data_IF_752209486530
#
_entry.id   IF_752209486530
#
_cell.length_a   1.000
_cell.length_b   1.000
_cell.length_c   1.000
_cell.angle_alpha   90.00
_cell.angle_beta   90.00
_cell.angle_gamma   90.00
#
_symmetry.space_group_name_H-M   'P 1'
#
loop_
_entity.id
_entity.type
_entity.pdbx_description
1 polymer ?
#
# COMPACT_ATOMS: atom_id res chain seq x y z
N UNK A 1 -29.17 16.36 -3.08
CA UNK A 1 -29.26 14.86 -2.49
C UNK A 1 -27.94 14.53 -1.48
N UNK A 2 -28.21 15.02 -0.49
CA UNK A 2 -26.73 14.67 0.40
C UNK A 2 -26.08 13.16 0.88
N UNK A 3 -24.94 13.43 0.16
CA UNK A 3 -24.44 11.86 0.36
C UNK A 3 -23.56 12.04 1.33
N UNK A 4 -23.76 11.29 2.31
CA UNK A 4 -23.61 11.35 3.32
C UNK A 4 -21.80 10.15 3.43
N UNK A 5 -21.31 10.94 2.97
CA UNK A 5 -19.82 10.86 2.50
C UNK A 5 -19.25 10.67 3.83
N UNK A 6 -19.22 9.28 4.86
CA UNK A 6 -18.19 8.21 5.26
C UNK A 6 -16.97 8.26 4.49
N UNK A 7 -15.82 9.51 4.12
CA UNK A 7 -14.71 9.32 3.79
C UNK A 7 -14.26 8.15 4.13
N UNK A 8 -14.16 6.92 3.34
CA UNK A 8 -13.50 5.92 3.95
C UNK A 8 -12.05 6.16 3.58
N UNK A 9 -11.63 7.19 4.94
CA UNK A 9 -10.16 7.07 4.48
C UNK A 9 -8.66 6.15 4.20
N UNK A 10 -7.98 6.51 3.25
CA UNK A 10 -7.02 5.23 2.44
C UNK A 10 -6.50 4.58 4.03
N UNK A 11 -6.42 3.47 3.69
CA UNK A 11 -5.06 2.90 4.87
C UNK A 11 -3.82 3.26 4.33
N UNK A 12 -3.27 3.72 4.97
CA UNK A 12 -1.77 3.90 4.83
C UNK A 12 -0.93 2.53 5.78
N UNK A 13 0.25 2.54 4.94
CA UNK A 13 1.24 1.37 4.96
C UNK A 13 2.27 1.81 4.88
N UNK A 14 3.18 1.94 5.86
CA UNK A 14 4.48 2.63 6.42
C UNK A 14 5.28 1.06 5.92
N UNK A 15 6.00 1.08 5.00
CA UNK A 15 7.47 -0.01 4.59
C UNK A 15 8.45 -0.15 5.70
N UNK A 16 8.47 1.13 5.78
CA UNK A 16 10.01 1.07 6.86
C UNK A 16 9.93 0.49 8.38
N UNK A 17 8.35 0.19 8.60
CA UNK A 17 8.07 -0.49 10.09
C UNK A 17 7.93 -1.86 9.82
N UNK A 18 8.14 -2.48 8.60
CA UNK A 18 8.31 -3.83 8.15
C UNK A 18 10.20 -4.82 8.21
N UNK A 19 10.62 -4.15 8.98
CA UNK A 19 11.85 -4.37 9.40
C UNK A 19 12.38 -3.70 10.10
N UNK A 20 13.75 -4.00 10.51
CA UNK A 20 14.40 -3.15 11.69
C UNK A 20 15.68 -2.30 11.30
N UNK A 21 16.44 -2.86 10.19
CA UNK A 21 17.39 -2.23 9.62
C UNK A 21 17.67 -2.11 7.91
N UNK A 22 17.76 -3.37 7.67
CA UNK A 22 17.65 -3.98 6.22
C UNK A 22 16.41 -4.60 5.61
N UNK A 23 15.64 -4.09 4.81
CA UNK A 23 14.51 -5.56 4.19
C UNK A 23 15.94 -6.89 3.88
N UNK A 24 15.10 -7.80 4.67
CA UNK A 24 15.86 -9.33 3.83
C UNK A 24 14.84 -10.17 2.67
N UNK A 25 15.55 -10.05 1.70
CA UNK A 25 14.14 -11.02 0.86
C UNK A 25 13.90 -12.79 1.83
N UNK A 26 14.68 -13.18 2.25
CA UNK A 26 14.34 -14.32 3.13
C UNK A 26 12.92 -14.31 3.85
N UNK A 27 12.78 -12.84 4.05
CA UNK A 27 11.50 -12.42 5.11
C UNK A 27 10.67 -11.98 4.58
N UNK A 28 10.36 -11.83 2.71
CA UNK A 28 9.48 -11.51 1.80
C UNK A 28 8.54 -12.04 2.02
N UNK A 29 7.83 -13.20 1.94
CA UNK A 29 6.62 -13.72 2.20
C UNK A 29 5.84 -13.41 3.80
N UNK A 30 6.58 -13.05 4.79
CA UNK A 30 6.23 -12.31 6.21
C UNK A 30 5.80 -10.78 5.63
N UNK A 31 6.63 -10.55 4.88
CA UNK A 31 6.25 -8.52 4.65
C UNK A 31 5.29 -9.11 3.74
N UNK A 32 5.07 -9.72 2.83
CA UNK A 32 3.61 -9.55 1.30
C UNK A 32 2.47 -10.20 2.33
N UNK A 33 2.48 -11.21 3.69
CA UNK A 33 1.36 -11.40 4.57
C UNK A 33 1.02 -9.67 5.52
N UNK A 34 2.04 -9.60 5.62
CA UNK A 34 1.86 -8.62 7.06
C UNK A 34 0.76 -7.21 5.92
N UNK A 35 1.37 -7.01 4.78
CA UNK A 35 0.84 -5.99 3.86
C UNK A 35 -0.17 -6.47 3.95
N UNK A 36 -0.92 -7.30 3.52
CA UNK A 36 -1.85 -7.86 2.88
C UNK A 36 -3.04 -7.76 3.88
N UNK A 37 -2.33 -8.60 5.56
CA UNK A 37 -3.50 -8.39 6.50
C UNK A 37 -3.73 -6.58 6.86
N UNK A 38 -2.85 -5.80 7.01
CA UNK A 38 -3.18 -4.20 6.86
C UNK A 38 -4.02 -3.81 5.96
N UNK A 39 -4.18 -4.60 4.56
CA UNK A 39 -4.47 -3.63 3.77
C UNK A 39 -6.28 -4.16 3.56
N UNK A 40 -6.35 -4.93 3.70
CA UNK A 40 -7.96 -6.05 3.76
C UNK A 40 -8.21 -5.81 2.45
N UNK A 41 -9.76 -5.83 2.39
CA UNK A 41 -10.16 -5.88 1.11
C UNK A 41 -11.10 -4.75 0.50
N UNK A 42 -10.76 -4.49 -0.78
CA UNK A 42 -11.53 -3.05 -1.57
C UNK A 42 -11.04 -2.19 -1.29
N UNK A 43 -9.97 -1.64 0.01
CA UNK A 43 -10.06 -0.49 0.62
C UNK A 43 -8.41 0.48 -0.76
N UNK A 44 -8.80 1.62 -0.98
CA UNK A 44 -7.74 2.40 -0.65
C UNK A 44 -6.53 2.49 -0.18
N UNK A 45 -5.62 2.11 -0.64
CA UNK A 45 -4.02 1.77 -0.19
C UNK A 45 -2.95 2.95 -0.35
N UNK A 46 -1.93 3.50 0.49
CA UNK A 46 -1.18 4.43 0.20
C UNK A 46 -0.01 4.00 0.67
N UNK A 47 0.84 3.28 -0.25
CA UNK A 47 2.18 2.82 0.30
C UNK A 47 3.26 3.70 0.71
N UNK A 48 4.28 3.74 2.18
CA UNK A 48 5.10 4.78 2.17
C UNK A 48 6.23 4.69 2.79
N UNK A 49 6.97 5.34 3.74
CA UNK A 49 8.38 4.81 4.37
C UNK A 49 9.53 4.42 2.93
N UNK A 50 10.69 4.83 3.83
CA UNK A 50 12.23 3.90 3.16
C UNK A 50 11.84 2.54 3.27
N UNK A 51 11.85 2.11 1.77
CA UNK A 51 12.30 0.94 1.31
C UNK A 51 12.50 0.87 0.47
N UNK A 52 13.37 -0.54 0.13
CA UNK A 52 14.17 -0.78 -1.22
C UNK A 52 13.21 -1.08 -2.42
N UNK A 53 13.25 -0.77 -3.65
CA UNK A 53 12.31 -0.70 -4.91
C UNK A 53 11.57 -1.76 -4.54
N UNK A 54 12.13 -2.75 -5.02
CA UNK A 54 11.58 -4.48 -4.68
C UNK A 54 11.01 -4.40 -4.04
N UNK A 55 11.04 -4.40 -3.15
CA UNK A 55 9.88 -4.64 -1.64
C UNK A 55 8.15 -3.96 -2.19
N UNK A 56 8.52 -2.71 -2.39
CA UNK A 56 7.23 -2.00 -3.01
C UNK A 56 6.60 -2.35 -4.09
N UNK A 57 7.95 -3.04 -5.09
CA UNK A 57 7.00 -3.67 -6.21
C UNK A 57 6.44 -5.35 -5.83
N UNK A 58 6.72 -6.12 -5.07
CA UNK A 58 6.38 -7.10 -4.40
C UNK A 58 4.93 -6.93 -3.76
N UNK A 59 5.37 -5.81 -2.83
CA UNK A 59 4.02 -5.46 -2.03
C UNK A 59 2.60 -4.91 -3.45
N UNK A 60 3.07 -4.16 -3.73
CA UNK A 60 2.02 -3.44 -4.87
C UNK A 60 1.27 -4.19 -5.92
N UNK A 61 2.33 -5.51 -6.22
CA UNK A 61 1.86 -6.29 -6.92
C UNK A 61 0.78 -7.45 -5.90
N UNK A 62 1.40 -7.59 -5.08
CA UNK A 62 0.32 -8.60 -3.93
C UNK A 62 -0.61 -7.84 -3.35
N UNK A 63 -1.29 -6.57 -3.32
CA UNK A 63 -2.27 -6.19 -3.39
C UNK A 63 -3.29 -5.52 -4.22
N UNK A 64 -2.70 -5.87 -5.83
CA UNK A 64 -3.41 -5.36 -7.47
C UNK A 64 -4.82 -5.86 -7.28
N UNK A 65 -4.89 -7.43 -6.45
CA UNK A 65 -5.98 -7.78 -6.46
C UNK A 65 -6.88 -7.95 -5.38
N UNK A 66 -6.42 -7.05 -4.14
CA UNK A 66 -6.76 -6.72 -3.01
C UNK A 66 -7.00 -5.42 -2.31
N UNK A 67 -6.81 -4.26 -2.92
CA UNK A 67 -6.77 -2.97 -2.92
C UNK A 67 -8.06 -2.64 -4.01
N UNK A 68 -8.76 -1.44 -3.52
CA UNK A 68 -9.33 -0.69 -5.09
C UNK A 68 -8.64 -0.17 -5.71
N UNK A 69 -7.63 0.66 -5.01
CA UNK A 69 -6.41 1.19 -5.07
C UNK A 69 -5.34 1.44 -4.72
N UNK A 70 -3.64 1.81 -5.17
CA UNK A 70 -3.28 1.79 -4.79
C UNK A 70 -2.05 3.35 -5.03
N UNK A 71 -1.45 4.06 -4.40
CA UNK A 71 -0.76 5.39 -4.04
C UNK A 71 0.17 5.04 -3.19
N UNK A 72 1.57 5.30 -4.16
CA UNK A 72 2.97 5.45 -3.74
C UNK A 72 2.83 6.91 -3.21
N UNK A 73 3.31 6.88 -2.06
CA UNK A 73 3.53 8.46 -1.13
C UNK A 73 4.80 8.60 -0.84
N UNK A 74 5.38 9.74 -1.48
CA UNK A 74 6.94 10.01 -1.24
C UNK A 74 6.92 11.27 -0.70
N UNK A 75 7.68 12.07 -0.01
CA UNK A 75 7.93 13.22 0.70
C UNK A 75 8.60 14.02 -0.60
N UNK A 76 8.87 13.75 -1.52
CA UNK A 76 9.92 14.59 -2.48
C UNK A 76 8.83 14.43 -3.90
N UNK A 77 8.06 13.31 -4.43
CA UNK A 77 7.13 13.74 -5.67
C UNK A 77 5.66 13.95 -5.09
N UNK A 78 5.03 13.43 -3.52
CA UNK A 78 3.51 13.34 -3.70
C UNK A 78 3.00 12.13 -3.86
N UNK A 79 2.33 12.18 -4.31
CA UNK A 79 0.98 11.06 -4.48
C UNK A 79 1.63 10.81 -5.83
N UNK A 80 1.71 9.56 -5.99
CA UNK A 80 1.67 8.51 -7.44
C UNK A 80 0.72 7.74 -7.49
N UNK A 81 -0.23 7.58 -8.04
CA UNK A 81 -1.38 6.29 -8.31
C UNK A 81 -0.23 5.07 -9.06
N UNK A 82 -0.21 4.05 -8.67
CA UNK A 82 0.33 2.98 -9.03
C UNK A 82 -0.71 2.27 -10.23
N UNK A 83 -2.22 1.84 -9.53
CA UNK A 83 -2.87 1.67 -10.06
C UNK A 83 -4.18 1.85 -9.38
N UNK A 84 -5.33 2.21 -10.18
CA UNK A 84 -7.01 2.25 -10.09
C UNK A 84 -7.75 1.88 -10.53
N UNK A 85 -8.74 0.52 -9.52
CA UNK A 85 -9.78 0.18 -10.22
C UNK A 85 -11.18 0.95 -9.66
N UNK A 86 -11.07 1.78 -9.62
CA UNK A 86 -12.34 2.48 -8.79
C UNK A 86 -13.28 2.58 -10.40
N UNK A 87 -14.50 2.47 -10.20
CA UNK A 87 -14.92 2.31 -11.51
C UNK A 87 -15.87 2.97 -12.00
N UNK A 88 -15.34 4.37 -11.54
CA UNK A 88 -15.91 5.84 -11.86
C UNK A 88 -17.39 5.79 -13.09
#
# INVERSE_FOLDING_TARGET
MNRNSYEISPVTIDLSTFYSSNAKLAELAAYIQKAQALAGEGKDIILTGQAPVWLYLKIAHALHGKAQKLTYRSPVTGDVVVFDHSPD
#
